data_IF_438064682890
#
_entry.id   IF_438064682890
#
_cell.length_a   1.000
_cell.length_b   1.000
_cell.length_c   1.000
_cell.angle_alpha   90.00
_cell.angle_beta   90.00
_cell.angle_gamma   90.00
#
_symmetry.space_group_name_H-M   'P 1'
#
loop_
_entity.id
_entity.type
_entity.pdbx_description
1 polymer ?
#
# COMPACT_ATOMS: atom_id res chain seq x y z
N UNK A 1 13.68 -31.28 23.89
CA UNK A 1 12.03 -30.95 24.35
C UNK A 1 12.01 -29.89 23.23
N UNK A 2 10.83 -29.64 22.97
CA UNK A 2 10.44 -28.53 22.21
C UNK A 2 9.46 -27.48 22.75
N UNK A 3 10.16 -26.17 23.03
CA UNK A 3 9.81 -25.03 23.86
C UNK A 3 8.55 -24.87 23.56
N UNK A 4 7.57 -24.80 24.05
CA UNK A 4 5.98 -24.42 23.91
C UNK A 4 5.83 -23.00 24.17
N UNK A 5 6.22 -22.27 22.87
CA UNK A 5 5.52 -21.75 22.81
C UNK A 5 3.98 -21.64 22.59
N UNK A 6 3.68 -20.54 23.47
CA UNK A 6 1.62 -20.50 23.59
C UNK A 6 1.30 -19.82 22.17
N UNK A 7 0.57 -20.95 20.98
CA UNK A 7 0.43 -20.34 19.90
C UNK A 7 -0.82 -19.46 20.25
N UNK A 8 -0.20 -18.18 20.45
CA UNK A 8 -1.39 -16.85 20.69
C UNK A 8 -1.23 -16.34 19.53
N UNK A 9 -3.08 -16.10 19.17
CA UNK A 9 -3.48 -15.17 17.62
C UNK A 9 -3.46 -13.63 17.50
N UNK A 10 -3.11 -13.20 18.46
CA UNK A 10 -2.97 -12.07 18.63
C UNK A 10 -2.01 -11.51 17.32
N UNK A 11 -2.53 -10.29 17.37
CA UNK A 11 -2.15 -9.02 15.87
C UNK A 11 -0.62 -8.56 16.29
N UNK A 12 0.00 -8.58 17.59
CA UNK A 12 0.54 -7.92 18.01
C UNK A 12 0.95 -7.51 19.67
N UNK A 13 1.88 -6.59 20.28
CA UNK A 13 1.89 -6.58 21.50
C UNK A 13 0.79 -5.44 22.03
N UNK A 14 0.42 -4.43 21.05
CA UNK A 14 -0.44 -3.37 21.06
C UNK A 14 -2.11 -3.96 21.38
N UNK A 15 -2.50 -5.23 20.34
CA UNK A 15 -3.78 -6.13 20.40
C UNK A 15 -3.31 -7.58 20.65
N UNK A 16 -4.15 -7.92 21.67
CA UNK A 16 -4.75 -9.13 22.42
C UNK A 16 -6.02 -10.27 21.49
N UNK A 17 -6.05 -9.56 19.73
CA UNK A 17 -7.06 -9.65 18.65
C UNK A 17 -6.50 -10.29 17.86
N UNK A 18 -7.07 -11.12 17.23
CA UNK A 18 -6.51 -11.52 15.57
C UNK A 18 -7.29 -10.41 14.54
N UNK A 19 -6.57 -10.22 13.64
CA UNK A 19 -7.36 -9.25 12.17
C UNK A 19 -8.73 -9.49 12.12
N UNK A 20 -9.15 -10.69 12.04
CA UNK A 20 -10.43 -11.37 12.24
C UNK A 20 -11.06 -10.46 13.04
N UNK A 21 -10.98 -10.67 14.45
CA UNK A 21 -11.55 -10.09 15.71
C UNK A 21 -11.77 -8.70 15.53
N UNK A 22 -10.25 -7.49 15.13
CA UNK A 22 -10.02 -6.90 14.65
C UNK A 22 -11.39 -6.28 13.96
N UNK A 23 -11.52 -7.05 12.57
CA UNK A 23 -12.14 -6.54 12.03
C UNK A 23 -14.05 -6.57 12.47
N UNK A 24 -14.27 -7.19 13.03
CA UNK A 24 -15.42 -7.39 13.82
C UNK A 24 -15.65 -6.47 14.96
N UNK A 25 -14.80 -6.19 15.64
CA UNK A 25 -15.19 -5.41 17.02
C UNK A 25 -14.72 -3.95 15.71
N UNK A 26 -14.26 -3.53 14.77
CA UNK A 26 -14.18 -2.62 14.28
C UNK A 26 -15.92 -2.13 13.58
N UNK A 27 -16.61 -3.32 12.62
CA UNK A 27 -17.62 -2.65 12.17
C UNK A 27 -18.66 -3.00 12.96
N UNK A 28 -18.87 -3.81 14.17
CA UNK A 28 -19.46 -3.77 15.09
C UNK A 28 -19.88 -2.82 16.25
N UNK A 29 -18.91 -2.07 16.46
CA UNK A 29 -19.00 -0.58 17.14
C UNK A 29 -18.83 0.39 17.10
N UNK A 30 -18.89 0.63 15.15
CA UNK A 30 -18.89 1.61 14.01
C UNK A 30 -17.03 2.53 14.36
N UNK A 31 -16.38 1.89 14.70
CA UNK A 31 -15.14 2.59 14.89
C UNK A 31 -14.35 2.80 14.06
N UNK A 32 -14.54 4.22 13.62
CA UNK A 32 -13.80 4.67 12.49
C UNK A 32 -12.12 5.42 12.63
N UNK A 33 -11.57 5.35 13.68
CA UNK A 33 -10.55 6.03 14.16
C UNK A 33 -9.29 4.98 14.89
N UNK A 34 -8.06 5.28 14.68
CA UNK A 34 -7.23 4.15 15.27
C UNK A 34 -7.26 3.78 16.86
N UNK A 35 -6.96 5.45 17.29
CA UNK A 35 -6.67 5.94 18.81
C UNK A 35 -7.91 5.64 19.36
N UNK A 36 -9.69 5.39 19.07
CA UNK A 36 -10.37 4.95 19.64
C UNK A 36 -10.33 3.16 19.80
N UNK A 37 -10.27 2.44 18.19
CA UNK A 37 -9.67 1.27 18.36
C UNK A 37 -8.76 1.18 19.58
N UNK A 38 -7.31 1.11 19.31
CA UNK A 38 -6.54 1.34 20.82
C UNK A 38 -7.39 1.43 21.93
N UNK A 39 -7.60 2.47 22.30
CA UNK A 39 -8.47 3.06 23.62
C UNK A 39 -9.18 2.23 23.66
N UNK A 40 -10.22 1.93 23.43
CA UNK A 40 -11.22 0.28 23.45
C UNK A 40 -10.68 -1.38 23.82
N UNK A 41 -9.93 -1.53 22.51
CA UNK A 41 -9.11 -2.60 22.75
C UNK A 41 -8.41 -3.37 22.47
N UNK A 42 -6.96 -1.87 22.75
CA UNK A 42 -5.79 -2.01 22.71
C UNK A 42 -5.11 -1.69 24.11
N UNK A 43 -3.82 -0.96 23.53
CA UNK A 43 -2.77 -0.22 24.80
C UNK A 43 -1.54 0.32 23.31
N UNK A 44 -0.88 1.22 24.48
CA UNK A 44 0.30 1.94 23.41
C UNK A 44 -0.37 3.04 22.45
N UNK A 45 0.80 2.98 21.61
CA UNK A 45 0.68 4.01 20.41
C UNK A 45 0.46 3.30 18.84
N UNK A 46 1.22 1.84 18.74
CA UNK A 46 0.59 0.76 17.67
C UNK A 46 2.00 0.92 16.87
N UNK A 47 2.71 -0.02 16.01
CA UNK A 47 3.62 -0.62 15.47
C UNK A 47 3.28 -0.63 13.53
N UNK A 48 4.18 -0.67 12.97
CA UNK A 48 3.99 -1.29 11.71
C UNK A 48 3.63 -2.50 11.67
N UNK A 49 3.38 -3.60 12.83
CA UNK A 49 2.48 -4.64 12.37
C UNK A 49 0.67 -4.38 12.38
N UNK A 50 0.41 -3.24 13.41
CA UNK A 50 -1.17 -3.25 13.40
C UNK A 50 -1.94 -1.63 12.89
N UNK A 51 -0.35 -0.99 12.19
CA UNK A 51 -1.01 0.51 12.21
C UNK A 51 -1.56 -0.07 10.68
N UNK A 52 -0.78 -0.56 9.50
CA UNK A 52 -1.32 -0.98 8.06
C UNK A 52 -2.59 -2.00 8.22
N UNK A 53 -2.72 -3.04 9.69
CA UNK A 53 -3.94 -3.78 9.54
C UNK A 53 -4.93 -3.46 9.74
N UNK A 54 -5.00 -2.30 10.71
CA UNK A 54 -6.22 -1.66 11.34
C UNK A 54 -6.28 -0.12 9.71
N UNK A 55 -5.21 0.07 9.38
CA UNK A 55 -5.76 0.67 8.02
C UNK A 55 -6.59 0.23 7.23
N UNK A 56 -6.07 -1.46 6.69
CA UNK A 56 -6.58 -1.90 5.58
C UNK A 56 -8.07 -2.40 6.21
N UNK A 57 -8.43 -2.73 7.50
CA UNK A 57 -9.83 -2.51 8.11
C UNK A 57 -10.60 -2.01 7.76
N UNK A 58 -10.18 -0.56 8.48
CA UNK A 58 -11.16 0.64 8.32
C UNK A 58 -11.36 1.80 7.11
N UNK A 59 -10.12 1.08 5.77
CA UNK A 59 -10.67 1.49 4.35
C UNK A 59 -12.02 0.19 4.30
N UNK A 60 -11.45 -1.01 4.85
CA UNK A 60 -12.59 -1.84 3.84
C UNK A 60 -13.53 -1.78 4.91
N UNK A 61 -13.89 -1.21 5.45
CA UNK A 61 -15.28 -1.33 6.31
C UNK A 61 -16.20 0.43 5.61
N UNK A 62 -14.99 1.59 5.86
CA UNK A 62 -15.64 2.64 5.54
C UNK A 62 -15.19 3.34 4.47
N UNK A 63 -14.54 2.99 3.40
CA UNK A 63 -14.26 3.32 1.92
C UNK A 63 -13.99 4.84 2.34
N UNK A 64 -13.07 5.12 3.08
CA UNK A 64 -12.67 7.20 3.07
C UNK A 64 -11.37 6.26 2.30
N UNK A 65 -11.02 7.74 1.87
CA UNK A 65 -9.98 8.38 1.48
C UNK A 65 -8.40 7.69 2.68
N UNK A 66 -7.05 7.14 2.23
CA UNK A 66 -6.36 6.40 3.15
C UNK A 66 -5.47 7.46 3.07
N UNK A 67 -5.47 9.05 2.69
CA UNK A 67 -4.39 9.62 3.38
C UNK A 67 -5.31 11.21 3.84
N UNK A 68 -6.49 10.99 4.24
CA UNK A 68 -6.78 11.76 5.34
C UNK A 68 -6.43 12.12 6.48
N UNK A 69 -6.45 13.35 7.05
CA UNK A 69 -4.88 13.47 8.53
C UNK A 69 -5.61 12.16 9.44
N UNK A 70 -6.42 11.35 9.32
CA UNK A 70 -6.48 10.28 10.64
C UNK A 70 -6.11 8.82 10.24
N UNK A 71 -6.06 8.41 8.53
CA UNK A 71 -5.61 7.47 8.20
C UNK A 71 -3.97 7.89 7.89
N UNK A 72 -3.52 8.55 7.44
CA UNK A 72 -2.14 8.99 6.62
C UNK A 72 -0.98 8.21 7.40
N UNK A 73 -1.36 8.27 8.80
CA UNK A 73 -0.05 7.87 9.81
C UNK A 73 -0.51 6.59 9.91
N UNK A 74 -1.26 5.69 9.22
CA UNK A 74 -1.65 4.57 9.69
C UNK A 74 -1.73 3.64 8.42
N UNK A 75 -0.73 4.78 7.05
CA UNK A 75 -0.31 3.88 6.44
C UNK A 75 1.38 3.65 6.14
N UNK A 76 1.23 2.41 5.32
CA UNK A 76 2.98 2.01 4.89
C UNK A 76 3.55 3.34 3.81
N UNK A 77 4.97 2.81 3.65
CA UNK A 77 5.51 3.99 2.48
C UNK A 77 5.12 3.69 1.32
N UNK A 78 4.26 3.14 1.13
CA UNK A 78 3.91 2.77 -0.57
C UNK A 78 2.49 3.16 -0.67
N UNK A 79 1.44 3.02 0.40
CA UNK A 79 0.30 3.40 0.59
C UNK A 79 0.30 5.51 0.81
N UNK A 80 1.42 5.54 1.70
CA UNK A 80 1.78 7.09 2.07
C UNK A 80 2.12 7.99 1.02
N UNK A 81 2.94 7.33 0.10
CA UNK A 81 3.45 8.15 -1.10
C UNK A 81 2.75 7.64 -2.74
N UNK A 82 1.23 6.36 -2.81
CA UNK A 82 0.20 6.29 -3.26
C UNK A 82 1.27 5.79 -4.49
N UNK A 83 2.19 5.52 -4.69
CA UNK A 83 3.88 5.04 -5.24
C UNK A 83 4.52 3.61 -5.18
N UNK A 84 5.00 3.32 -5.52
CA UNK A 84 5.69 1.81 -5.53
C UNK A 84 7.58 2.75 -4.90
N UNK A 85 8.00 2.68 -3.88
CA UNK A 85 9.49 2.52 -3.37
C UNK A 85 10.87 1.67 -4.31
N UNK A 86 11.39 2.28 -4.68
CA UNK A 86 12.54 1.53 -5.23
C UNK A 86 14.16 1.52 -4.92
N UNK A 87 14.53 0.29 -4.69
CA UNK A 87 16.02 0.71 -3.90
C UNK A 87 16.45 1.70 -4.46
N UNK A 88 16.67 2.28 -5.11
CA UNK A 88 17.40 3.65 -5.47
C UNK A 88 16.37 4.98 -4.63
N UNK A 89 15.99 4.29 -4.03
CA UNK A 89 14.63 5.88 -3.55
C UNK A 89 13.74 6.82 -4.12
N UNK A 90 14.02 5.99 -5.54
CA UNK A 90 12.66 6.32 -6.58
C UNK A 90 11.44 5.99 -6.65
N UNK A 91 10.52 6.46 -7.28
CA UNK A 91 8.74 5.73 -7.10
C UNK A 91 8.79 5.21 -8.60
N UNK A 92 7.64 3.83 -8.47
CA UNK A 92 7.03 3.37 -9.53
C UNK A 92 5.76 4.04 -9.95
N UNK A 93 5.54 4.52 -11.17
CA UNK A 93 3.87 5.18 -11.72
C UNK A 93 3.28 3.94 -12.42
N UNK A 94 1.83 3.30 -12.28
CA UNK A 94 1.57 2.11 -12.78
C UNK A 94 -0.09 2.98 -13.25
N UNK A 95 -0.03 3.41 -14.29
CA UNK A 95 -1.62 3.60 -14.65
C UNK A 95 -2.26 2.43 -14.85
N UNK A 96 -3.65 2.83 -14.54
CA UNK A 96 -4.79 1.64 -15.34
C UNK A 96 -4.37 1.17 -16.58
N UNK A 97 -4.71 0.44 -17.03
CA UNK A 97 -4.87 -0.34 -18.37
C UNK A 97 -6.45 -1.25 -18.35
N UNK A 98 -7.82 -0.95 -18.23
CA UNK A 98 -8.54 -2.32 -18.02
C UNK A 98 -8.43 -3.04 -19.14
N UNK A 99 -8.49 -4.20 -18.63
CA UNK A 99 -8.54 -5.47 -19.28
C UNK A 99 -6.97 -6.20 -20.07
N UNK A 100 -6.43 -4.09 -20.87
CA UNK A 100 -5.07 -3.92 -21.13
C UNK A 100 -5.73 -3.32 -22.42
N UNK A 101 -6.76 -3.28 -22.74
CA UNK A 101 -7.36 -2.34 -23.51
C UNK A 101 -6.88 -0.70 -23.61
N UNK A 102 -5.88 -0.26 -24.25
CA UNK A 102 -5.33 0.95 -24.76
C UNK A 102 -5.31 1.50 -25.99
N UNK A 103 -5.87 2.91 -26.21
CA UNK A 103 -5.68 3.90 -27.23
C UNK A 103 -4.65 4.09 -27.96
N UNK A 104 -3.89 3.94 -29.46
CA UNK A 104 -2.87 4.73 -29.51
C UNK A 104 -2.24 6.10 -29.30
N UNK A 105 -3.42 7.06 -28.26
CA UNK A 105 -3.03 8.60 -28.07
C UNK A 105 -2.49 7.98 -26.41
N UNK A 106 -3.56 7.32 -25.79
CA UNK A 106 -2.91 6.74 -24.61
C UNK A 106 -1.51 6.58 -24.43
N UNK A 107 -0.95 5.67 -25.41
CA UNK A 107 -0.01 5.10 -25.67
C UNK A 107 1.32 6.20 -25.92
N UNK A 108 0.65 7.28 -26.30
CA UNK A 108 2.14 8.12 -27.22
C UNK A 108 2.04 9.45 -26.09
N UNK A 109 0.68 9.16 -25.24
CA UNK A 109 1.25 10.00 -23.86
C UNK A 109 2.00 9.62 -22.67
N UNK A 110 2.03 7.90 -22.77
CA UNK A 110 2.84 7.52 -21.70
C UNK A 110 4.31 7.69 -22.51
N UNK A 111 4.64 7.24 -23.64
CA UNK A 111 5.68 7.75 -24.18
C UNK A 111 6.60 8.99 -23.94
N UNK A 112 5.52 9.82 -24.08
CA UNK A 112 5.62 11.44 -23.87
C UNK A 112 5.68 11.74 -22.59
N UNK A 113 5.25 11.46 -21.24
CA UNK A 113 5.56 11.40 -19.77
C UNK A 113 7.20 10.53 -19.44
N UNK A 114 7.10 9.51 -20.04
CA UNK A 114 8.64 8.78 -19.79
C UNK A 114 9.59 9.60 -20.24
N UNK A 115 9.55 9.74 -22.05
CA UNK A 115 11.16 11.00 -22.02
C UNK A 115 11.00 12.30 -21.57
N UNK A 116 10.07 12.81 -20.98
CA UNK A 116 10.39 13.98 -20.04
C UNK A 116 10.76 13.95 -18.70
N UNK A 117 10.24 13.01 -18.29
CA UNK A 117 10.66 12.73 -16.79
C UNK A 117 12.19 11.87 -17.06
N UNK A 118 12.11 11.17 -17.59
CA UNK A 118 13.35 10.21 -17.79
C UNK A 118 13.72 8.93 -17.29
N UNK A 119 12.33 8.72 -17.31
CA UNK A 119 11.43 7.26 -16.81
C UNK A 119 11.86 5.94 -17.61
N UNK A 120 12.03 4.92 -17.04
CA UNK A 120 12.38 3.86 -17.38
C UNK A 120 11.24 2.90 -18.08
N UNK A 121 10.46 2.77 -18.75
CA UNK A 121 9.15 2.18 -19.01
C UNK A 121 9.14 0.17 -19.42
N UNK A 122 8.38 0.06 -18.91
CA UNK A 122 8.62 -1.57 -18.77
C UNK A 122 6.71 -2.41 -19.21
N UNK A 123 6.90 -3.17 -19.84
CA UNK A 123 5.47 -3.64 -20.29
C UNK A 123 5.32 -4.91 -19.43
N UNK A 124 4.56 -4.98 -18.72
CA UNK A 124 4.46 -6.10 -17.60
C UNK A 124 3.40 -7.32 -18.21
N UNK A 125 3.81 -8.24 -16.81
CA UNK A 125 3.04 -9.48 -17.62
C UNK A 125 1.43 -9.11 -16.57
N UNK A 126 0.76 -8.22 -16.49
CA UNK A 126 -0.68 -7.49 -15.91
C UNK A 126 -1.19 -6.80 -17.36
N UNK A 127 -0.83 -6.35 -18.27
CA UNK A 127 -1.19 -5.96 -19.59
C UNK A 127 -1.14 -4.49 -19.06
N UNK A 128 0.11 -4.03 -18.20
CA UNK A 128 0.40 -2.63 -18.38
C UNK A 128 1.28 -2.36 -18.12
N UNK A 129 1.83 -0.71 -18.72
CA UNK A 129 2.92 0.01 -18.86
C UNK A 129 2.89 0.30 -17.71
N UNK A 130 4.59 0.08 -17.00
CA UNK A 130 5.19 0.67 -15.63
C UNK A 130 6.08 1.35 -15.79
N UNK A 131 6.37 2.36 -15.03
CA UNK A 131 6.75 3.86 -15.80
C UNK A 131 8.13 3.83 -14.09
N UNK A 132 9.39 3.86 -14.26
CA UNK A 132 10.24 3.69 -12.89
C UNK A 132 11.14 4.88 -13.08
N UNK A 133 11.50 5.58 -11.82
CA UNK A 133 12.69 6.37 -11.45
C UNK A 133 12.33 7.66 -11.19
N UNK A 134 10.81 7.76 -10.98
CA UNK A 134 10.09 9.41 -10.65
C UNK A 134 10.44 9.42 -9.34
N UNK A 135 11.33 10.72 -9.47
CA UNK A 135 11.22 11.06 -7.86
C UNK A 135 10.15 12.02 -7.24
N UNK A 136 10.43 11.89 -6.06
CA UNK A 136 8.74 12.30 -5.24
C UNK A 136 8.05 13.21 -5.35
N UNK A 137 9.40 14.23 -5.76
CA UNK A 137 8.45 15.81 -6.09
C UNK A 137 7.68 15.64 -7.59
N UNK A 138 8.64 14.65 -8.14
CA UNK A 138 7.69 14.54 -9.51
C UNK A 138 6.42 13.77 -9.92
N UNK A 139 6.39 12.79 -8.94
CA UNK A 139 4.61 12.32 -8.81
C UNK A 139 3.79 13.22 -9.35
N UNK A 140 3.42 14.19 -8.33
CA UNK A 140 1.40 15.09 -8.80
C UNK A 140 1.82 15.46 -10.02
N UNK A 141 3.37 15.70 -10.34
CA UNK A 141 3.30 16.64 -11.91
C UNK A 141 3.17 15.81 -13.40
N UNK A 142 3.71 14.56 -12.50
CA UNK A 142 3.27 12.89 -13.85
C UNK A 142 1.87 12.79 -13.73
N UNK A 143 1.22 12.67 -12.59
CA UNK A 143 0.32 11.85 -12.03
C UNK A 143 -0.88 13.36 -13.14
N UNK A 144 -0.73 14.47 -13.28
CA UNK A 144 -1.99 15.65 -13.22
C UNK A 144 -1.76 15.24 -14.83
N UNK A 145 -0.73 15.07 -15.39
CA UNK A 145 -0.58 14.61 -17.21
C UNK A 145 -1.04 13.33 -17.57
N UNK A 146 -1.58 12.61 -16.93
CA UNK A 146 -1.72 10.75 -17.11
C UNK A 146 -3.10 11.06 -16.66
N UNK A 147 -3.53 12.14 -15.49
CA UNK A 147 -5.15 12.12 -15.40
C UNK A 147 -5.73 13.03 -16.59
N UNK A 148 -5.18 14.06 -16.66
CA UNK A 148 -5.17 14.75 -18.30
C UNK A 148 -5.82 14.00 -19.21
N UNK A 149 -4.61 13.13 -19.28
CA UNK A 149 -5.03 12.55 -20.65
C UNK A 149 -5.99 10.66 -20.43
N UNK A 150 -6.79 11.21 -18.98
CA UNK A 150 -7.75 10.18 -18.54
C UNK A 150 -7.33 8.84 -18.29
N UNK A 151 -6.12 8.66 -17.86
CA UNK A 151 -5.91 7.52 -16.44
C UNK A 151 -6.10 7.48 -15.28
N UNK A 152 -6.57 6.48 -14.34
CA UNK A 152 -6.16 6.48 -13.58
C UNK A 152 -5.63 5.50 -12.43
N UNK A 153 -5.48 5.75 -11.08
CA UNK A 153 -4.61 5.07 -10.40
C UNK A 153 -4.24 3.73 -10.91
N UNK A 154 -3.08 2.92 -11.10
CA UNK A 154 -3.50 1.42 -11.21
C UNK A 154 -3.26 0.35 -9.77
N UNK A 155 -2.78 1.15 -8.53
CA UNK A 155 -2.80 0.62 -7.11
C UNK A 155 -2.09 -0.37 -7.15
N UNK A 156 -0.97 0.16 -7.66
CA UNK A 156 0.40 -0.84 -7.91
C UNK A 156 0.96 -0.57 -6.52
N UNK A 157 1.07 0.18 -5.77
CA UNK A 157 1.52 0.07 -4.40
C UNK A 157 0.48 -0.31 -3.40
N UNK A 158 -0.80 0.05 -3.68
CA UNK A 158 -1.65 -0.77 -2.26
C UNK A 158 -1.98 -2.21 -2.07
N UNK A 159 -2.31 -2.51 -1.40
CA UNK A 159 -3.34 -4.13 -0.92
C UNK A 159 -3.94 -4.26 -1.02
N UNK A 160 -4.65 -3.57 -2.42
CA UNK A 160 -5.79 -3.56 -3.41
C UNK A 160 -5.80 -4.47 -4.57
N UNK A 161 -7.04 -4.59 -5.00
CA UNK A 161 -6.99 -5.18 -6.52
C UNK A 161 -6.09 -4.48 -7.38
N UNK A 162 -5.46 -5.45 -8.41
CA UNK A 162 -4.18 -4.64 -9.19
C UNK A 162 -4.53 -4.59 -10.33
N UNK A 163 -5.04 -4.89 -10.81
CA UNK A 163 -5.58 -5.42 -12.45
C UNK A 163 -5.97 -6.72 -12.74
N UNK A 164 -6.92 -6.88 -13.68
CA UNK A 164 -7.93 -7.85 -14.55
C UNK A 164 -7.09 -8.03 -15.87
N UNK A 165 -6.69 -9.02 -16.02
CA UNK A 165 -6.01 -9.41 -16.92
C UNK A 165 -6.90 -10.38 -17.96
N UNK A 166 -7.06 -9.99 -19.05
CA UNK A 166 -7.94 -10.58 -20.42
C UNK A 166 -6.91 -11.14 -21.52
N UNK A 167 -7.73 -11.90 -22.56
CA UNK A 167 -7.42 -12.24 -23.38
C UNK A 167 -8.61 -11.09 -24.63
N UNK A 168 -8.07 -11.26 -25.67
CA UNK A 168 -8.42 -10.98 -27.07
C UNK A 168 -10.36 -11.45 -26.84
N UNK A 169 -10.68 -11.89 -26.62
CA UNK A 169 -12.04 -12.56 -26.51
C UNK A 169 -12.26 -12.81 -27.73
N UNK A 170 -14.06 -13.00 -27.98
CA UNK A 170 -14.85 -13.65 -29.14
C UNK A 170 -14.52 -12.16 -30.22
N UNK A 171 -14.29 -11.05 -29.64
CA UNK A 171 -13.77 -9.82 -30.23
C UNK A 171 -12.86 -9.93 -31.72
N UNK A 172 -11.85 -10.66 -31.14
CA UNK A 172 -10.33 -10.90 -32.15
C UNK A 172 -10.36 -11.96 -32.45
N UNK A 173 -10.28 -13.58 -31.19
CA UNK A 173 -9.80 -14.42 -31.89
C UNK A 173 -10.35 -15.69 -32.05
N UNK A 174 -10.15 -16.25 -33.24
CA UNK A 174 -11.17 -17.32 -33.84
C UNK A 174 -11.51 -18.40 -33.04
N UNK A 175 -10.70 -18.55 -31.44
CA UNK A 175 -11.52 -19.35 -30.12
C UNK A 175 -11.95 -18.86 -29.35
N UNK A 176 -12.53 -17.41 -29.55
CA UNK A 176 -13.03 -16.78 -28.44
C UNK A 176 -14.38 -17.44 -28.62
N UNK A 177 -15.13 -17.82 -27.04
CA UNK A 177 -16.23 -18.38 -26.71
C UNK A 177 -17.02 -17.04 -26.78
N UNK A 178 -16.77 -16.64 -25.74
CA UNK A 178 -17.35 -15.04 -25.27
C UNK A 178 -16.38 -13.67 -25.21
N UNK A 179 -16.72 -12.36 -25.01
CA UNK A 179 -16.27 -11.57 -24.95
C UNK A 179 -15.83 -11.06 -23.87
N UNK A 180 -14.42 -11.84 -23.18
CA UNK A 180 -13.65 -11.68 -21.92
C UNK A 180 -13.10 -10.57 -21.90
N UNK A 181 -12.71 -9.55 -23.02
CA UNK A 181 -12.36 -7.92 -22.72
C UNK A 181 -13.56 -7.37 -21.91
N UNK A 182 -14.45 -7.10 -22.40
CA UNK A 182 -15.53 -6.15 -21.77
C UNK A 182 -15.73 -6.92 -20.58
N UNK A 183 -15.91 -8.09 -20.06
CA UNK A 183 -16.44 -8.89 -18.91
C UNK A 183 -14.94 -8.14 -17.91
N UNK A 184 -13.98 -8.17 -18.39
CA UNK A 184 -12.37 -8.08 -17.36
C UNK A 184 -12.41 -6.76 -17.55
N UNK A 185 -13.15 -5.59 -17.99
CA UNK A 185 -13.36 -3.90 -17.96
C UNK A 185 -14.21 -3.83 -17.25
N UNK A 186 -15.24 -4.49 -16.94
CA UNK A 186 -16.69 -4.18 -16.28
C UNK A 186 -16.07 -5.10 -14.61
N UNK A 187 -15.40 -6.09 -14.34
CA UNK A 187 -14.67 -6.59 -13.13
C UNK A 187 -13.33 -5.31 -12.80
N UNK A 188 -12.91 -5.26 -13.68
CA UNK A 188 -11.95 -3.93 -12.88
C UNK A 188 -12.65 -2.97 -12.63
N UNK A 189 -13.33 -2.06 -13.29
CA UNK A 189 -14.42 -1.47 -13.32
C UNK A 189 -14.54 -1.29 -11.49
N UNK A 190 -15.93 -2.35 -11.30
CA UNK A 190 -16.58 -2.87 -10.22
C UNK A 190 -15.30 -2.76 -8.93
N UNK A 191 -14.14 -3.48 -9.49
CA UNK A 191 -13.45 -3.67 -7.72
C UNK A 191 -12.82 -2.68 -7.69
N UNK A 192 -12.19 -1.86 -8.48
CA UNK A 192 -11.01 -0.51 -8.75
C UNK A 192 -10.89 0.11 -7.08
N UNK A 193 -9.78 -0.05 -6.73
CA UNK A 193 -9.10 0.50 -5.72
C UNK A 193 -9.82 -0.29 -4.39
N UNK A 194 -10.33 -1.39 -4.05
CA UNK A 194 -10.96 -2.63 -2.98
C UNK A 194 -9.67 -3.00 -2.28
N UNK A 195 -9.54 -2.44 -0.67
CA UNK A 195 -8.72 -2.50 0.07
C UNK A 195 -8.89 -3.68 0.21
N UNK A 196 -7.74 -4.84 0.58
CA UNK A 196 -8.05 -6.40 1.09
C UNK A 196 -6.76 -6.28 1.82
N UNK A 197 -6.58 -7.40 2.65
CA UNK A 197 -5.64 -8.07 3.58
C UNK A 197 -4.27 -8.22 2.78
N UNK A 198 -4.00 -8.79 1.44
CA UNK A 198 -3.14 -8.68 0.85
C UNK A 198 -3.76 -8.19 -0.85
N UNK A 199 -2.60 -7.79 -1.68
CA UNK A 199 -2.82 -7.31 -3.20
C UNK A 199 -3.86 -8.51 -3.89
N UNK A 200 -4.82 -8.25 -4.75
CA UNK A 200 -5.31 -9.25 -5.40
C UNK A 200 -5.13 -9.25 -6.94
N UNK A 201 -5.26 -10.34 -7.56
CA UNK A 201 -5.15 -10.17 -8.78
C UNK A 201 -6.34 -11.48 -9.76
N UNK A 202 -7.13 -10.15 -10.67
CA UNK A 202 -7.92 -11.36 -11.53
C UNK A 202 -7.51 -11.55 -12.85
N UNK A 203 -8.29 -12.25 -13.24
CA UNK A 203 -8.44 -12.48 -15.01
C UNK A 203 -9.76 -12.72 -16.14
N UNK A 204 -9.80 -12.72 -16.52
CA UNK A 204 -11.28 -13.34 -17.74
C UNK A 204 -10.15 -13.93 -19.14
N UNK A 205 -10.41 -15.19 -19.17
CA UNK A 205 -10.37 -15.52 -20.33
C UNK A 205 -11.64 -16.28 -21.17
N UNK A 206 -11.30 -15.97 -22.37
CA UNK A 206 -12.49 -16.40 -23.30
C UNK A 206 -13.02 -17.67 -23.82
N UNK A 207 -12.19 -18.03 -23.36
CA UNK A 207 -12.29 -19.72 -23.70
C UNK A 207 -11.83 -20.70 -22.98
N UNK A 208 -11.46 -22.18 -22.57
CA UNK A 208 -10.70 -22.44 -22.21
C UNK A 208 -8.82 -22.94 -22.61
N UNK A 209 -8.73 -22.41 -23.18
CA UNK A 209 -7.39 -21.96 -24.08
C UNK A 209 -7.11 -21.02 -23.14
N UNK A 210 -7.25 -20.57 -21.88
CA UNK A 210 -6.60 -19.97 -20.79
C UNK A 210 -5.45 -18.72 -21.06
N UNK A 211 -5.46 -18.18 -22.26
CA UNK A 211 -4.69 -17.30 -22.30
C UNK A 211 -4.05 -15.97 -21.19
N UNK A 212 -4.94 -15.72 -20.95
CA UNK A 212 -4.74 -14.63 -19.29
C UNK A 212 -4.64 -15.04 -18.34
N UNK A 213 -4.52 -16.75 -18.14
CA UNK A 213 -3.75 -17.61 -16.96
C UNK A 213 -4.83 -16.99 -15.72
N UNK A 214 -6.36 -16.95 -16.16
CA UNK A 214 -7.55 -17.15 -14.95
C UNK A 214 -6.65 -18.04 -13.89
N UNK A 215 -6.78 -19.37 -13.66
CA UNK A 215 -6.41 -20.40 -12.92
C UNK A 215 -5.13 -19.47 -12.35
N UNK A 216 -4.22 -18.93 -12.13
CA UNK A 216 -3.27 -18.68 -11.68
C UNK A 216 -3.75 -16.95 -10.85
N UNK A 217 -4.76 -16.32 -10.63
CA UNK A 217 -4.93 -15.48 -10.08
C UNK A 217 -5.96 -15.74 -8.57
N UNK A 218 -6.06 -14.89 -8.39
CA UNK A 218 -7.04 -14.88 -7.15
C UNK A 218 -8.39 -15.20 -7.09
N UNK A 219 -9.32 -14.24 -8.12
CA UNK A 219 -10.01 -14.92 -9.16
C UNK A 219 -9.99 -14.69 -10.69
N UNK A 220 -10.30 -16.50 -11.33
CA UNK A 220 -10.09 -16.82 -12.55
C UNK A 220 -11.72 -16.88 -13.07
N UNK A 221 -11.77 -16.40 -14.47
CA UNK A 221 -13.22 -16.37 -14.77
C UNK A 221 -13.04 -17.26 -16.54
N UNK A 222 -13.15 -18.14 -16.86
CA UNK A 222 -13.63 -18.52 -17.92
C UNK A 222 -14.48 -19.34 -18.91
N UNK A 223 -15.05 -18.38 -20.29
CA UNK A 223 -16.38 -18.87 -20.74
C UNK A 223 -16.11 -20.15 -21.06
N UNK A 224 -17.12 -20.79 -21.20
CA UNK A 224 -18.22 -21.50 -21.94
C UNK A 224 -19.01 -21.58 -22.34
N UNK A 225 -19.39 -23.00 -23.67
CA UNK A 225 -20.48 -22.42 -24.14
C UNK A 225 -22.02 -22.03 -23.68
N UNK A 226 -21.92 -21.95 -22.36
CA UNK A 226 -23.15 -21.83 -21.47
C UNK A 226 -22.92 -20.82 -20.70
N UNK A 227 -22.24 -20.26 -20.27
CA UNK A 227 -21.67 -19.19 -19.44
C UNK A 227 -20.39 -19.03 -18.53
N UNK A 228 -20.06 -18.66 -17.62
CA UNK A 228 -18.64 -18.87 -17.43
C UNK A 228 -18.65 -20.10 -16.04
N UNK A 229 -16.86 -20.26 -16.14
CA UNK A 229 -16.78 -21.25 -14.83
C UNK A 229 -15.97 -20.28 -13.86
N UNK A 230 -16.35 -19.77 -12.32
CA UNK A 230 -15.70 -19.44 -11.49
C UNK A 230 -14.58 -19.94 -10.91
N UNK A 231 -13.22 -19.58 -10.53
CA UNK A 231 -12.16 -20.07 -9.91
C UNK A 231 -11.94 -19.09 -8.85
N UNK A 232 -11.37 -19.62 -8.01
CA UNK A 232 -11.35 -18.34 -7.12
C UNK A 232 -9.38 -19.11 -6.03
N UNK A 233 -8.76 -18.11 -5.28
CA UNK A 233 -7.75 -18.77 -4.48
C UNK A 233 -6.20 -19.16 -5.53
N UNK A 234 -6.51 -18.79 -6.72
CA UNK A 234 -5.17 -18.92 -7.35
C UNK A 234 -4.00 -17.66 -6.96
N UNK A 235 -2.96 -18.81 -7.34
CA UNK A 235 -1.45 -17.41 -6.83
C UNK A 235 -0.40 -17.38 -8.00
N UNK A 236 0.13 -16.88 -8.03
CA UNK A 236 1.52 -16.39 -8.92
C UNK A 236 2.52 -15.82 -8.15
N UNK A 237 3.56 -16.71 -7.35
CA UNK A 237 4.59 -16.21 -6.59
C UNK A 237 5.72 -17.23 -6.07
N UNK A 238 6.24 -17.09 -5.01
CA UNK A 238 7.20 -18.48 -4.54
C UNK A 238 6.87 -19.66 -4.82
N UNK A 239 5.24 -19.23 -4.09
CA UNK A 239 4.74 -20.70 -4.49
C UNK A 239 3.51 -20.52 -5.27
N UNK A 240 3.47 -21.24 -6.11
CA UNK A 240 2.62 -20.95 -7.40
C UNK A 240 1.24 -21.67 -7.03
N UNK A 241 0.35 -21.58 -7.19
CA UNK A 241 -0.91 -22.47 -6.96
C UNK A 241 -2.22 -22.12 -7.90
N UNK A 242 -2.83 -23.29 -8.21
CA UNK A 242 -3.82 -23.23 -9.38
C UNK A 242 -5.51 -22.81 -8.50
N UNK A 243 -5.95 -21.95 -9.26
CA UNK A 243 -7.52 -21.48 -8.56
C UNK A 243 -8.44 -22.93 -8.77
N UNK A 244 -9.11 -22.82 -7.63
CA UNK A 244 -10.50 -24.27 -7.41
C UNK A 244 -11.33 -23.51 -8.04
N UNK A 245 -11.84 -24.36 -8.79
CA UNK A 245 -12.93 -24.73 -9.62
C UNK A 245 -14.60 -23.94 -8.23
N UNK A 246 -15.05 -22.39 -8.18
CA UNK A 246 -16.20 -22.22 -7.00
C UNK A 246 -17.44 -22.84 -7.96
N UNK A 247 -17.55 -22.44 -8.91
CA UNK A 247 -18.79 -22.50 -9.87
C UNK A 247 -18.88 -22.74 -11.04
N UNK A 248 -19.67 -23.51 -11.98
CA UNK A 248 -19.81 -23.21 -13.57
C UNK A 248 -20.96 -23.04 -14.05
N UNK A 249 -21.09 -22.37 -15.27
CA UNK A 249 -22.26 -22.76 -16.18
C UNK A 249 -22.92 -21.17 -15.59
N UNK A 250 -22.21 -19.83 -15.05
CA UNK A 250 -22.39 -18.79 -14.47
C UNK A 250 -23.09 -18.00 -15.80
N UNK A 251 -24.45 -17.43 -15.44
CA UNK A 251 -24.67 -15.76 -16.30
C UNK A 251 -23.83 -14.74 -15.28
N UNK A 252 -23.41 -13.89 -16.25
CA UNK A 252 -23.22 -12.27 -15.82
C UNK A 252 -23.40 -11.85 -14.45
N UNK A 253 -24.90 -12.04 -13.64
CA UNK A 253 -25.08 -11.53 -12.39
C UNK A 253 -24.01 -12.24 -11.54
N UNK A 254 -24.90 -13.87 -12.02
CA UNK A 254 -24.47 -14.38 -10.77
C UNK A 254 -23.04 -14.74 -10.50
N UNK A 255 -22.37 -14.40 -11.84
CA UNK A 255 -21.15 -14.21 -11.74
C UNK A 255 -20.62 -13.31 -10.39
N UNK A 256 -21.00 -12.28 -11.19
CA UNK A 256 -20.63 -11.14 -9.77
C UNK A 256 -21.37 -10.93 -8.66
N UNK A 257 -22.02 -11.58 -8.96
CA UNK A 257 -22.62 -11.90 -7.19
C UNK A 257 -21.67 -12.96 -6.11
N UNK A 258 -21.30 -13.83 -7.23
CA UNK A 258 -20.54 -14.80 -6.17
C UNK A 258 -19.26 -14.24 -6.47
N UNK A 259 -18.88 -12.97 -7.10
CA UNK A 259 -17.39 -12.43 -6.91
C UNK A 259 -17.57 -11.53 -5.59
N UNK A 260 -18.57 -10.81 -5.40
CA UNK A 260 -18.94 -9.92 -4.50
C UNK A 260 -18.73 -10.39 -2.84
N UNK A 261 -19.60 -11.44 -3.20
CA UNK A 261 -19.62 -12.64 -1.64
C UNK A 261 -18.33 -12.85 -1.58
N UNK A 262 -17.03 -13.78 -2.50
CA UNK A 262 -15.63 -14.20 -2.39
C UNK A 262 -14.96 -13.04 -1.54
N UNK A 263 -15.23 -12.27 -2.08
CA UNK A 263 -13.97 -10.57 -1.76
C UNK A 263 -14.45 -10.03 -0.43
N UNK A 264 -15.60 -9.98 -0.12
CA UNK A 264 -16.39 -9.47 1.17
C UNK A 264 -15.71 -10.86 2.33
N UNK A 265 -16.27 -11.91 2.37
CA UNK A 265 -16.11 -12.86 2.68
C UNK A 265 -14.72 -13.17 3.43
N UNK A 266 -13.80 -12.79 2.35
CA UNK A 266 -11.81 -12.68 2.52
C UNK A 266 -11.86 -12.11 3.38
N UNK A 267 -12.11 -10.24 2.49
CA UNK A 267 -11.51 -9.25 3.43
C UNK A 267 -12.02 -9.56 4.81
N UNK A 268 -13.44 -10.18 5.52
CA UNK A 268 -13.69 -10.19 6.43
C UNK A 268 -12.39 -11.39 7.39
N UNK A 269 -12.69 -12.34 6.66
CA UNK A 269 -11.83 -13.47 7.40
C UNK A 269 -10.22 -13.58 7.20
N UNK A 270 -10.17 -13.05 6.23
CA UNK A 270 -8.03 -12.77 6.30
C UNK A 270 -7.21 -12.39 7.55
N UNK A 271 -6.43 -12.99 7.57
CA UNK A 271 -5.29 -12.45 8.22
C UNK A 271 -4.48 -11.74 7.95
N UNK A 272 -3.72 -10.70 8.52
CA UNK A 272 -2.52 -9.92 8.21
C UNK A 272 -1.98 -10.69 7.08
N UNK A 273 -1.87 -9.55 5.86
CA UNK A 273 -1.01 -9.99 4.98
C UNK A 273 -1.35 -11.60 4.26
N UNK A 274 -2.21 -11.91 4.25
CA UNK A 274 -2.95 -13.23 3.97
C UNK A 274 -3.06 -13.31 2.72
N UNK A 275 -2.64 -14.17 1.39
CA UNK A 275 -3.15 -14.31 -0.01
C UNK A 275 -4.52 -15.20 0.43
N UNK A 276 -5.45 -15.05 -0.70
CA UNK A 276 -6.85 -15.87 -0.96
C UNK A 276 -5.93 -17.32 -0.72
N UNK A 277 -4.87 -17.94 -1.53
CA UNK A 277 -4.53 -19.63 -1.23
C UNK A 277 -4.38 -19.53 -0.02
N UNK A 278 -3.81 -19.12 0.52
CA UNK A 278 -3.54 -19.58 1.98
C UNK A 278 -4.12 -19.50 3.28
N UNK A 279 -5.16 -18.29 2.73
CA UNK A 279 -6.61 -18.35 3.33
C UNK A 279 -7.24 -19.46 2.95
N UNK A 280 -7.60 -19.96 1.87
CA UNK A 280 -8.21 -21.45 1.74
C UNK A 280 -7.86 -22.39 2.27
N UNK A 281 -6.35 -22.75 2.25
CA UNK A 281 -5.65 -24.05 2.96
C UNK A 281 -5.78 -23.95 4.00
N UNK A 282 -5.91 -22.78 5.14
CA UNK A 282 -6.60 -22.64 6.18
C UNK A 282 -7.78 -22.69 6.85
N UNK A 283 -8.57 -22.89 5.65
CA UNK A 283 -10.28 -22.73 5.59
C UNK A 283 -10.69 -23.68 6.50
N UNK A 284 -11.45 -23.78 7.45
CA UNK A 284 -12.12 -25.09 7.74
C UNK A 284 -13.03 -25.79 6.78
N UNK A 285 -12.84 -26.81 6.27
CA UNK A 285 -13.87 -27.49 4.66
C UNK A 285 -13.57 -26.96 3.71
N UNK A 286 -12.13 -26.05 3.92
CA UNK A 286 -11.74 -25.31 1.93
C UNK A 286 -12.56 -24.94 1.10
N UNK A 287 -12.54 -25.14 0.10
CA UNK A 287 -13.22 -24.85 -1.30
C UNK A 287 -14.71 -25.62 -1.06
N UNK A 288 -15.33 -26.16 -0.06
CA UNK A 288 -16.70 -26.70 -0.75
C UNK A 288 -17.27 -26.05 0.82
N UNK A 289 -16.75 -25.50 1.87
CA UNK A 289 -17.35 -24.98 3.06
C UNK A 289 -17.33 -23.26 2.48
N UNK A 290 -16.01 -23.20 1.50
CA UNK A 290 -16.57 -21.84 0.89
C UNK A 290 -17.36 -21.82 -0.40
N UNK A 291 -17.87 -22.48 -0.63
CA UNK A 291 -18.75 -22.75 -1.63
C UNK A 291 -19.95 -23.04 -0.84
N UNK A 292 -20.61 -23.28 -0.20
CA UNK A 292 -21.73 -23.30 0.55
C UNK A 292 -21.71 -21.80 1.59
N UNK A 293 -20.85 -20.85 1.86
CA UNK A 293 -21.24 -19.87 2.28
C UNK A 293 -21.35 -18.89 0.98
N UNK A 294 -20.52 -18.75 -0.15
CA UNK A 294 -20.53 -18.14 -0.98
C UNK A 294 -22.14 -18.32 -2.16
N UNK A 295 -21.90 -19.40 -2.72
CA UNK A 295 -23.55 -19.93 -3.29
C UNK A 295 -24.42 -20.02 -2.97
N UNK A 296 -24.49 -21.11 -1.63
CA UNK A 296 -25.75 -21.62 -0.92
C UNK A 296 -26.23 -20.65 0.14
N UNK A 297 -25.41 -19.34 0.12
CA UNK A 297 -25.75 -18.29 1.39
C UNK A 297 -25.95 -19.60 3.11
N UNK A 298 -24.78 -20.02 3.53
CA UNK A 298 -25.12 -21.32 4.26
C UNK A 298 -25.06 -20.39 5.46
N UNK A 299 -24.65 -19.02 5.41
CA UNK A 299 -24.43 -18.51 7.03
C UNK A 299 -26.17 -16.83 6.85
N UNK A 300 -26.43 -16.93 5.58
CA UNK A 300 -27.53 -15.90 5.75
C UNK A 300 -26.84 -14.26 5.72
N UNK A 301 -25.73 -14.59 5.00
CA UNK A 301 -25.11 -13.13 5.11
C UNK A 301 -24.77 -12.51 3.48
N UNK A 302 -25.22 -13.38 2.50
CA UNK A 302 -24.76 -13.10 1.12
C UNK A 302 -25.07 -11.80 0.67
N UNK A 303 -26.52 -11.37 1.45
CA UNK A 303 -27.25 -9.88 1.04
C UNK A 303 -26.22 -8.84 1.54
N UNK A 304 -25.50 -9.00 2.86
CA UNK A 304 -24.81 -7.93 3.52
C UNK A 304 -23.34 -7.77 3.00
N UNK A 305 -22.74 -9.33 2.54
CA UNK A 305 -21.59 -8.89 1.24
C UNK A 305 -21.83 -8.52 0.14
N UNK A 306 -22.71 -8.38 -0.65
CA UNK A 306 -23.37 -7.52 -1.60
C UNK A 306 -23.19 -6.29 -0.90
N UNK A 307 -24.46 -5.86 -0.39
CA UNK A 307 -24.06 -4.10 0.09
C UNK A 307 -22.90 -3.71 0.26
N UNK A 308 -22.24 -4.75 1.18
CA UNK A 308 -20.75 -4.38 1.46
C UNK A 308 -19.96 -3.47 0.06
N UNK A 309 -20.41 -4.68 -0.80
CA UNK A 309 -19.49 -4.27 -1.94
C UNK A 309 -20.01 -2.90 -2.75
N UNK A 310 -21.51 -3.15 -2.93
CA UNK A 310 -21.68 -1.92 -3.59
C UNK A 310 -21.41 -0.85 -3.25
N UNK A 311 -21.41 -0.38 -1.96
CA UNK A 311 -20.90 0.51 -1.31
C UNK A 311 -19.62 1.22 -1.73
N UNK A 312 -18.69 -0.17 -1.70
CA UNK A 312 -17.34 0.48 -2.46
C UNK A 312 -17.69 1.00 -3.73
N UNK A 313 -18.29 -0.01 -4.70
CA UNK A 313 -18.01 0.68 -6.26
C UNK A 313 -18.76 2.03 -5.83
N UNK A 314 -19.99 2.70 -4.93
CA UNK A 314 -20.78 3.98 -4.73
C UNK A 314 -19.77 4.99 -4.38
N UNK A 315 -18.58 4.34 -3.70
CA UNK A 315 -17.74 5.17 -3.44
C UNK A 315 -16.64 5.69 -3.88
N UNK A 316 -16.07 4.77 -4.75
CA UNK A 316 -14.59 4.90 -5.31
C UNK A 316 -14.43 6.37 -6.01
N UNK A 317 -13.54 6.09 -5.72
CA UNK A 317 -12.91 8.29 -5.90
C UNK A 317 -11.38 7.67 -6.83
N UNK A 318 -10.56 7.94 -7.47
CA UNK A 318 -9.61 7.89 -7.91
C UNK A 318 -7.90 8.65 -6.98
N UNK A 319 -7.59 7.76 -5.99
CA UNK A 319 -6.86 8.55 -5.33
C UNK A 319 -5.68 9.51 -5.63
N UNK A 320 -5.40 9.54 -6.30
CA UNK A 320 -4.02 10.57 -7.58
C UNK A 320 -4.99 11.52 -7.60
N UNK A 321 -6.09 11.32 -8.17
CA UNK A 321 -6.80 12.62 -8.68
C UNK A 321 -7.59 13.18 -7.38
N UNK A 322 -8.04 12.73 -6.46
CA UNK A 322 -7.87 13.59 -5.13
C UNK A 322 -6.61 13.66 -4.56
N UNK A 323 -5.63 13.23 -4.37
CA UNK A 323 -4.35 14.03 -4.05
C UNK A 323 -4.05 15.63 -4.96
N UNK A 324 -3.94 15.26 -6.11
CA UNK A 324 -4.08 16.66 -6.66
C UNK A 324 -5.48 17.40 -6.47
N UNK A 325 -6.52 17.05 -6.33
CA UNK A 325 -7.74 18.16 -5.54
C UNK A 325 -7.28 18.55 -4.12
N UNK A 326 -5.91 18.06 -3.20
CA UNK A 326 -6.39 18.41 -1.71
C UNK A 326 -5.25 19.08 -1.89
N UNK A 327 -4.91 20.34 -1.49
CA UNK A 327 -3.77 20.78 -1.62
C UNK A 327 -2.72 20.32 -0.06
N UNK A 328 -3.04 19.47 0.93
CA UNK A 328 -2.99 19.34 2.25
C UNK A 328 -2.03 17.82 2.21
N UNK A 329 -2.97 17.15 1.39
CA UNK A 329 -2.05 16.14 0.33
C UNK A 329 -0.68 16.03 -0.58
N UNK A 330 -0.62 17.40 -1.59
CA UNK A 330 -0.03 17.41 -2.32
C UNK A 330 1.92 18.02 -1.29
N UNK A 331 1.57 18.50 -0.10
CA UNK A 331 2.44 18.89 0.82
C UNK A 331 3.48 18.15 1.00
N UNK A 332 3.43 16.71 0.89
CA UNK A 332 3.61 15.31 1.34
C UNK A 332 4.86 14.71 0.31
N UNK A 333 4.06 15.75 -0.91
CA UNK A 333 5.34 15.59 -2.68
C UNK A 333 6.68 16.70 -2.49
N UNK A 334 6.20 17.07 -1.67
CA UNK A 334 7.83 18.00 -1.48
C UNK A 334 8.63 17.60 -1.17
N UNK A 335 10.30 17.31 -1.61
CA UNK A 335 11.76 16.79 -1.32
C UNK A 335 11.81 17.32 -0.03
N UNK A 336 12.15 18.16 -0.07
CA UNK A 336 12.55 19.55 0.94
C UNK A 336 11.04 20.20 1.63
N UNK A 337 10.81 20.49 2.90
CA UNK A 337 9.69 21.29 3.29
C UNK A 337 10.06 22.82 3.06
N UNK A 338 10.84 23.43 3.17
CA UNK A 338 11.61 24.78 3.14
C UNK A 338 12.16 25.12 1.61
N UNK A 339 12.61 23.97 0.87
CA UNK A 339 13.30 24.61 -0.37
C UNK A 339 12.56 23.51 -1.82
N UNK A 340 12.45 24.63 -2.77
CA UNK A 340 12.00 24.12 -4.49
C UNK A 340 13.44 23.43 -5.08
N UNK A 341 14.46 23.30 -4.56
CA UNK A 341 15.81 22.93 -4.73
C UNK A 341 15.83 21.41 -4.64
N UNK A 342 16.28 21.01 -5.94
CA UNK A 342 16.49 19.54 -6.37
C UNK A 342 17.61 19.18 -5.37
N UNK A 343 18.48 17.91 -4.92
CA UNK A 343 19.19 17.09 -4.33
C UNK A 343 20.87 17.76 -4.58
N UNK A 344 21.72 18.74 -4.14
CA UNK A 344 23.10 18.96 -4.80
C UNK A 344 23.26 19.77 -3.38
N UNK A 345 24.58 18.42 -2.87
CA UNK A 345 24.99 18.97 -1.57
C UNK A 345 25.81 20.20 -1.60
N UNK A 346 25.78 21.13 -0.24
CA UNK A 346 27.06 21.41 0.83
C UNK A 346 26.52 22.54 1.38
N UNK A 347 26.44 22.13 2.85
CA UNK A 347 27.21 22.84 4.56
C UNK A 347 27.14 24.49 4.02
N UNK A 348 26.39 25.36 5.32
CA UNK A 348 26.57 25.33 6.33
C UNK A 348 25.80 26.13 7.67
N UNK A 349 25.50 25.71 8.51
CA UNK A 349 25.94 27.28 9.69
C UNK A 349 25.27 27.52 11.23
N UNK A 350 23.80 27.73 10.93
CA UNK A 350 23.10 27.73 12.58
C UNK A 350 22.14 26.71 12.54
N UNK A 351 21.35 26.70 13.63
CA UNK A 351 20.21 26.26 13.93
C UNK A 351 18.93 25.97 12.51
N UNK A 352 18.43 25.45 12.03
CA UNK A 352 17.86 25.02 10.35
C UNK A 352 16.40 25.07 10.73
N UNK A 353 16.22 25.73 10.40
CA UNK A 353 14.63 25.73 10.46
C UNK A 353 13.96 25.43 9.22
N UNK A 354 13.12 24.43 9.88
CA UNK A 354 13.04 23.05 8.87
C UNK A 354 11.63 23.28 8.21
N UNK A 355 10.31 23.44 8.85
CA UNK A 355 8.99 24.34 8.75
C UNK A 355 8.37 24.78 9.57
N UNK A 356 6.75 24.80 9.69
CA UNK A 356 5.97 25.09 10.54
C UNK A 356 5.71 23.71 11.44
N UNK A 357 5.39 23.56 12.49
CA UNK A 357 5.10 22.39 13.01
C UNK A 357 3.85 21.42 12.39
N UNK A 358 3.01 22.34 11.86
CA UNK A 358 1.79 21.55 10.86
C UNK A 358 1.94 21.57 9.54
N UNK A 359 3.45 21.51 9.40
CA UNK A 359 3.72 21.05 7.88
C UNK A 359 4.08 19.68 8.34
N UNK A 360 4.49 19.15 9.36
CA UNK A 360 4.65 17.52 9.83
C UNK A 360 3.59 17.28 10.43
N UNK A 361 2.73 16.06 9.42
CA UNK A 361 1.12 15.37 9.86
C UNK A 361 1.65 14.94 11.34
N UNK A 362 0.97 14.72 12.53
CA UNK A 362 1.38 13.98 13.55
C UNK A 362 1.57 12.35 13.69
N UNK A 363 2.61 11.66 14.22
CA UNK A 363 3.30 10.48 14.21
C UNK A 363 3.70 10.11 12.37
N UNK A 364 4.32 11.50 11.54
CA UNK A 364 4.56 10.98 10.23
C UNK A 364 6.35 11.66 10.53
N UNK A 365 7.19 11.65 9.42
CA UNK A 365 8.23 12.34 9.14
C UNK A 365 8.75 12.72 8.30
N UNK A 366 9.52 14.03 8.01
CA UNK A 366 9.84 14.73 6.52
C UNK A 366 11.45 14.81 6.52
N UNK A 367 11.93 14.80 4.99
CA UNK A 367 13.19 14.80 4.67
C UNK A 367 13.38 16.47 5.08
N UNK A 368 14.63 16.64 5.83
CA UNK A 368 15.28 17.88 5.92
C UNK A 368 16.70 18.19 5.22
N UNK A 369 17.49 19.05 5.14
CA UNK A 369 18.66 18.96 4.95
C UNK A 369 19.23 20.26 5.73
N UNK A 370 20.17 19.45 7.11
CA UNK A 370 20.27 20.25 8.27
C UNK A 370 21.97 19.92 7.77
N UNK A 371 22.83 21.04 8.00
CA UNK A 371 24.56 21.17 7.64
C UNK A 371 24.88 20.78 6.56
N UNK A 372 24.37 20.40 5.59
CA UNK A 372 24.72 19.66 4.27
C UNK A 372 23.92 17.63 4.92
N UNK A 373 23.85 17.60 5.56
CA UNK A 373 23.85 16.10 6.15
C UNK A 373 21.96 15.95 6.04
N UNK A 374 21.39 14.77 5.26
CA UNK A 374 19.97 14.24 5.70
C UNK A 374 19.69 14.58 6.72
N UNK A 375 18.13 14.65 7.47
CA UNK A 375 17.86 14.52 8.50
C UNK A 375 16.45 14.26 8.17
N UNK A 376 15.70 13.18 8.97
CA UNK A 376 14.11 12.52 9.25
C UNK A 376 13.82 13.15 10.60
N UNK A 377 12.68 13.79 10.28
CA UNK A 377 12.53 14.41 11.14
C UNK A 377 11.10 14.35 11.42
N UNK A 378 10.37 13.92 12.65
CA UNK A 378 9.58 13.02 13.01
C UNK A 378 8.50 13.67 13.90
N UNK A 379 7.06 14.28 13.79
CA UNK A 379 6.58 15.12 14.68
C UNK A 379 5.92 13.71 15.69
N UNK A 380 5.61 13.86 16.91
CA UNK A 380 5.03 12.92 17.73
C UNK A 380 3.83 12.98 18.72
N UNK A 381 2.74 13.61 18.33
CA UNK A 381 1.87 14.46 19.31
C UNK A 381 2.60 16.09 18.95
N UNK A 382 3.48 16.46 19.63
CA UNK A 382 3.64 18.08 19.75
C UNK A 382 4.89 17.61 19.81
N UNK A 383 5.72 16.92 20.12
CA UNK A 383 7.33 16.56 20.52
C UNK A 383 7.84 16.00 18.90
N UNK A 384 9.00 16.81 18.78
CA UNK A 384 9.60 16.66 17.60
C UNK A 384 11.59 15.78 18.10
N UNK A 385 11.83 14.28 16.76
CA UNK A 385 12.73 13.88 17.15
C UNK A 385 13.14 14.09 15.67
N UNK A 386 14.13 13.95 15.38
CA UNK A 386 15.46 13.75 14.40
C UNK A 386 16.58 12.93 14.34
N UNK A 387 16.82 12.38 13.81
CA UNK A 387 17.99 11.60 13.28
C UNK A 387 18.17 11.16 11.96
N UNK A 388 19.07 10.55 11.67
CA UNK A 388 19.73 10.30 10.33
C UNK A 388 18.99 10.12 8.88
N UNK A 389 18.71 10.02 8.08
CA UNK A 389 17.72 10.25 6.88
C UNK A 389 18.39 8.52 6.26
N UNK A 390 19.46 8.47 5.95
CA UNK A 390 20.09 7.43 5.68
C UNK A 390 20.24 6.02 6.76
N UNK A 391 19.66 4.85 5.75
CA UNK A 391 19.38 3.97 6.07
C UNK A 391 20.35 2.23 5.87
N UNK A 392 21.41 2.50 7.16
CA UNK A 392 23.03 1.74 7.04
C UNK A 392 22.72 0.39 6.41
N UNK A 393 21.44 -0.32 6.38
CA UNK A 393 21.36 -1.65 5.70
C UNK A 393 20.76 -1.52 4.06
N UNK A 394 20.17 -0.72 3.97
CA UNK A 394 19.81 -0.36 2.66
C UNK A 394 20.57 0.42 1.88
N UNK A 395 21.54 1.17 2.18
CA UNK A 395 21.79 2.44 1.77
C UNK A 395 21.61 3.63 1.19
N UNK A 396 20.23 3.88 1.45
CA UNK A 396 19.32 4.65 0.87
C UNK A 396 18.85 5.87 2.00
N UNK A 397 18.56 7.05 1.36
CA UNK A 397 18.04 8.27 1.97
C UNK A 397 17.00 7.98 2.35
N UNK A 398 16.19 7.23 3.35
CA UNK A 398 14.58 6.98 3.26
C UNK A 398 13.71 6.94 4.34
N UNK A 399 14.66 7.03 5.41
CA UNK A 399 14.52 6.70 6.77
C UNK A 399 12.86 7.60 7.35
N UNK A 400 12.92 8.78 7.14
CA UNK A 400 12.05 9.76 6.71
C UNK A 400 10.61 9.49 6.64
N UNK A 401 10.47 8.57 5.58
CA UNK A 401 9.58 7.51 5.05
C UNK A 401 8.83 6.68 5.57
N UNK A 402 9.66 6.23 6.69
CA UNK A 402 9.32 4.98 7.64
C UNK A 402 8.41 5.20 8.55
N UNK A 403 7.80 4.29 9.42
CA UNK A 403 6.86 3.92 10.30
C UNK A 403 7.58 4.51 11.75
N UNK A 404 6.74 5.35 12.18
CA UNK A 404 7.22 5.83 13.50
C UNK A 404 5.83 4.59 14.30
N UNK A 405 6.79 3.92 15.31
CA UNK A 405 6.32 3.25 16.02
C UNK A 405 6.66 2.93 17.45
N UNK A 406 5.99 2.30 18.42
CA UNK A 406 6.11 1.95 19.37
C UNK A 406 6.88 0.27 19.99
N UNK A 407 7.88 -0.01 20.49
CA UNK A 407 8.05 -1.68 20.65
C UNK A 407 8.83 -1.58 21.95
N UNK A 408 8.09 -2.28 22.90
CA UNK A 408 8.15 -2.62 24.07
C UNK A 408 8.51 -0.58 24.99
N UNK A 409 7.45 0.47 24.29
CA UNK A 409 7.78 1.57 25.22
C UNK A 409 8.84 2.50 24.44
N UNK A 410 9.67 1.84 23.80
CA UNK A 410 10.62 2.66 22.95
C UNK A 410 10.43 2.59 21.33
N UNK A 411 10.10 4.30 21.53
CA UNK A 411 9.52 5.51 20.18
C UNK A 411 10.81 5.10 19.14
N UNK A 412 9.96 4.75 18.12
CA UNK A 412 11.24 3.75 16.97
C UNK A 412 10.48 4.77 15.60
N UNK A 413 11.10 4.43 15.01
CA UNK A 413 10.85 4.19 13.20
C UNK A 413 11.46 2.95 12.58
N UNK A 414 10.67 2.50 12.02
CA UNK A 414 10.96 1.39 11.07
C UNK A 414 11.13 1.55 9.54
N UNK A 415 12.27 1.66 9.26
CA UNK A 415 13.11 1.89 8.20
C UNK A 415 11.71 0.90 6.66
N UNK A 416 11.40 2.05 5.49
CA UNK A 416 11.00 1.65 4.40
C UNK A 416 11.17 0.11 3.70
N UNK A 417 12.35 0.06 3.76
CA UNK A 417 13.15 -1.30 2.34
C UNK A 417 13.14 -2.30 3.41
N UNK A 418 13.78 -2.42 4.57
CA UNK A 418 14.12 -3.84 5.37
C UNK A 418 13.72 -4.09 6.67
N UNK A 419 12.58 -3.25 7.66
CA UNK A 419 11.81 -3.00 7.82
C UNK A 419 12.66 -2.94 10.06
N UNK A 420 14.25 -3.04 9.79
CA UNK A 420 14.74 -2.63 11.01
C UNK A 420 14.43 -1.47 11.58
N UNK A 421 14.14 -1.52 13.35
CA UNK A 421 13.73 -0.54 14.02
C UNK A 421 14.68 0.34 14.19
N UNK A 422 14.97 1.95 14.32
CA UNK A 422 15.84 3.06 14.95
C UNK A 422 14.94 3.67 15.98
N UNK A 423 15.95 3.58 16.60
CA UNK A 423 15.31 4.63 18.39
C UNK A 423 15.10 6.03 17.77
N UNK A 424 14.03 7.00 17.42
CA UNK A 424 14.04 8.19 17.73
C UNK A 424 14.11 9.17 18.94
N UNK A 425 15.24 7.98 20.34
CA UNK A 425 15.51 9.09 21.02
C UNK A 425 16.70 8.33 21.13
N UNK A 426 17.41 7.45 20.54
CA UNK A 426 19.11 6.98 20.96
C UNK A 426 19.96 6.80 19.42
N UNK A 427 19.11 6.64 18.27
CA UNK A 427 19.29 6.19 16.81
C UNK A 427 19.52 4.69 16.62
N UNK A 428 19.96 4.28 18.14
CA UNK A 428 20.04 2.47 17.90
C UNK A 428 19.22 1.64 16.79
N UNK A 429 19.44 1.04 16.22
CA UNK A 429 18.91 0.10 15.81
C UNK A 429 18.35 -1.02 16.93
N UNK A 430 17.09 -1.49 17.11
CA UNK A 430 16.18 -2.69 17.97
C UNK A 430 17.33 -3.77 17.65
N UNK A 431 17.01 -4.35 16.43
CA UNK A 431 17.49 -5.53 16.01
C UNK A 431 19.42 -5.86 16.08
N UNK A 432 20.20 -5.06 15.76
CA UNK A 432 21.42 -4.85 15.97
C UNK A 432 21.68 -3.77 17.15
N UNK A 433 21.96 -3.85 17.88
CA UNK A 433 22.66 -3.34 18.64
C UNK A 433 24.37 -2.55 18.33
N UNK A 434 24.84 -3.11 17.14
CA UNK A 434 25.86 -2.52 16.47
C UNK A 434 25.77 -1.09 15.89
N UNK A 435 24.88 -1.21 15.43
CA UNK A 435 24.24 -0.22 14.49
C UNK A 435 23.56 0.92 15.16
N UNK A 436 23.70 2.05 14.55
CA UNK A 436 23.11 3.28 15.00
C UNK A 436 23.26 4.47 13.78
N UNK A 437 22.06 5.23 14.26
CA UNK A 437 21.95 6.29 12.58
C UNK A 437 22.14 7.68 13.60
N UNK A 438 22.79 8.86 13.48
CA UNK A 438 22.97 9.83 13.52
C UNK A 438 21.55 10.44 14.76
N UNK A 439 21.29 11.18 15.68
CA UNK A 439 20.77 11.88 16.75
C UNK A 439 21.06 13.00 16.21
N UNK A 440 19.83 14.28 16.08
CA UNK A 440 20.20 15.64 16.26
C UNK A 440 18.83 15.85 17.36
N UNK A 441 19.66 17.14 17.75
CA UNK A 441 18.72 18.17 18.84
C UNK A 441 17.53 18.91 18.12
N UNK A 442 16.56 18.91 18.47
CA UNK A 442 15.10 19.44 17.70
C UNK A 442 14.23 20.10 18.49
N UNK A 443 13.57 21.52 18.49
CA UNK A 443 12.57 21.79 19.21
C UNK A 443 12.02 22.47 18.09
N UNK A 444 10.75 22.83 18.74
CA UNK A 444 9.70 23.76 18.00
C UNK A 444 9.29 25.42 18.44
N UNK A 445 10.23 26.33 18.21
CA UNK A 445 9.91 27.53 18.57
C UNK A 445 9.33 28.86 18.17
N UNK A 446 8.34 29.39 18.70
CA UNK A 446 7.39 30.02 17.77
C UNK A 446 6.16 29.26 17.00
N UNK A 447 6.20 27.78 16.71
CA UNK A 447 5.61 27.20 16.07
C UNK A 447 6.45 26.75 14.47
N UNK A 448 7.63 26.48 14.76
CA UNK A 448 8.27 26.60 13.41
C UNK A 448 9.06 25.64 14.52
N UNK A 449 9.83 24.11 13.39
CA UNK A 449 10.55 23.27 13.84
C UNK A 449 12.35 23.83 13.45
N UNK A 450 12.75 23.58 14.46
CA UNK A 450 14.00 23.72 14.47
C UNK A 450 15.05 22.83 14.57
N UNK A 451 15.73 22.41 14.15
CA UNK A 451 17.30 21.43 14.42
C UNK A 451 18.42 21.80 14.32
N UNK A 452 19.17 21.57 15.04
CA UNK A 452 20.85 21.52 15.46
C UNK A 452 21.48 21.07 14.56
N UNK A 453 22.61 21.13 13.66
CA UNK A 453 23.48 21.18 13.11
C UNK A 453 24.17 19.85 13.79
N UNK A 454 25.15 18.65 13.46
CA UNK A 454 25.70 17.94 14.07
C UNK A 454 27.15 18.76 14.92
N UNK A 455 27.47 18.67 15.45
CA UNK A 455 28.87 19.54 15.74
C UNK A 455 29.93 18.33 15.13
N UNK A 456 30.76 18.29 14.13
CA UNK A 456 32.16 17.99 14.03
C UNK A 456 32.63 18.23 15.28
N UNK A 457 33.25 17.06 15.44
CA UNK A 457 34.24 17.33 16.71
C UNK A 457 35.97 16.75 15.97
N UNK A 458 36.18 18.00 15.35
CA UNK A 458 37.46 18.27 14.64
C UNK A 458 38.64 17.66 15.78
N UNK A 459 38.59 16.36 15.10
CA UNK A 459 40.28 15.80 15.73
C UNK A 459 41.61 16.71 15.52
N UNK A 460 42.06 17.10 16.51
CA UNK A 460 43.44 17.91 16.14
C UNK A 460 44.52 17.06 16.25
N UNK A 461 44.60 17.20 14.99
CA UNK A 461 45.84 16.22 14.38
C UNK A 461 47.18 16.79 15.17
N UNK A 462 47.48 16.40 16.28
CA UNK A 462 48.87 16.75 17.05
C UNK A 462 49.92 15.64 16.78
N UNK A 463 50.43 16.12 15.22
CA UNK A 463 51.81 15.70 15.09
C UNK A 463 52.50 16.91 14.08
N UNK A 464 53.17 17.77 14.58
CA UNK A 464 54.66 18.29 13.54
C UNK A 464 54.88 19.77 14.41
N UNK A 465 55.99 19.58 15.21
CA UNK A 465 56.74 20.68 15.78
C UNK A 465 57.55 20.55 16.46
N UNK A 466 59.14 20.10 15.80
CA UNK A 466 60.68 20.34 16.27
C UNK A 466 60.85 18.76 16.87
#
# INVERSE_FOLDING_TARGET
KKQGVAVTNHLCEHFAHSRQELFHLVKVNGIRRFDELVARHGKGKGCDICKPAVASILASCWHEMILKPRHAPLQDTNDHFLANLQKDGTYSIVPRVPGGEITPDKLIVLGEVAKRYGLYTKITGAQRIDLFGARVEQLPLIWQELINAGFESGHAYGKALRTVKSCVGSTWCRYGVQDSVTMAINIENRYRGLRAPHKIKMAVSGCTRECAEAQGKDVGVIATEKGWNLYVCGNGGMKPRHADLLATELDNAKLIQYIDRFLMFYIRTGDRLQRTSVWLENLEGGIDYLRQVVCEDSLGIGAELEADMQRHVESYECEWKKALETPEILKRFRHFVNSDAPDRNVIFGHDVAICRLDDIVPNTGVCALVGGEQVAVFRVGDEIHAVGNHDPFSGANVLSRGIVGDLKGELVVASPVYKQHFSLASGRCVEDASVQIPIYAACVQDGVVMVEPRREIATTCCYCGI
#
